data_IF_351759330932
#
_entry.id   IF_351759330932
#
_cell.length_a   1.000
_cell.length_b   1.000
_cell.length_c   1.000
_cell.angle_alpha   90.00
_cell.angle_beta   90.00
_cell.angle_gamma   90.00
#
_symmetry.space_group_name_H-M   'P 1'
#
loop_
_entity.id
_entity.type
_entity.pdbx_description
1 polymer ?
#
# COMPACT_ATOMS: atom_id res chain seq x y z
N UNK A 1 -11.82 54.70 22.42
CA UNK A 1 -13.01 54.18 22.31
C UNK A 1 -12.82 52.74 21.73
N UNK A 2 -13.31 51.76 23.08
CA UNK A 2 -14.39 51.31 23.73
C UNK A 2 -13.84 50.05 23.91
N UNK A 3 -13.52 48.85 24.97
CA UNK A 3 -14.77 48.47 25.54
C UNK A 3 -14.52 47.08 25.09
N UNK A 4 -13.96 46.31 26.03
CA UNK A 4 -14.42 45.29 26.83
C UNK A 4 -15.06 44.16 26.34
N UNK A 5 -14.56 42.85 26.91
CA UNK A 5 -14.53 42.52 28.27
C UNK A 5 -15.11 40.68 27.98
N UNK A 6 -13.69 40.00 29.27
CA UNK A 6 -14.34 39.62 30.36
C UNK A 6 -14.79 38.18 30.18
N UNK A 7 -14.29 37.45 30.98
CA UNK A 7 -14.54 36.24 32.12
C UNK A 7 -14.62 34.95 31.93
N UNK A 8 -14.59 34.00 32.68
CA UNK A 8 -14.05 33.48 33.56
C UNK A 8 -13.71 31.48 33.89
N UNK A 9 -12.97 31.94 34.22
CA UNK A 9 -12.20 30.70 35.87
C UNK A 9 -12.69 29.15 35.34
N UNK A 10 -12.17 28.23 35.76
CA UNK A 10 -11.01 27.44 36.57
C UNK A 10 -12.35 26.81 37.47
N UNK A 11 -11.79 25.90 38.14
CA UNK A 11 -12.14 25.13 39.28
C UNK A 11 -11.21 23.66 39.53
N UNK A 12 -10.10 23.75 40.11
CA UNK A 12 -9.29 22.46 40.46
C UNK A 12 -9.71 21.83 41.53
N UNK A 13 -9.80 20.19 41.36
CA UNK A 13 -10.04 19.85 42.60
C UNK A 13 -9.65 18.40 42.35
N UNK A 14 -8.09 18.44 43.98
CA UNK A 14 -7.86 17.76 44.61
C UNK A 14 -8.82 17.18 45.35
N UNK A 15 -8.54 15.36 45.04
CA UNK A 15 -9.43 14.42 46.30
C UNK A 15 -7.75 13.50 47.00
N UNK A 16 -7.25 13.48 47.94
CA UNK A 16 -6.27 12.61 48.48
C UNK A 16 -7.19 11.90 48.97
N UNK A 17 -6.72 10.75 48.89
CA UNK A 17 -7.30 9.80 50.22
C UNK A 17 -6.25 8.26 50.21
N UNK A 18 -5.48 8.52 50.80
CA UNK A 18 -5.22 7.56 51.91
C UNK A 18 -5.51 5.41 51.71
N UNK A 19 -4.15 5.49 52.21
CA UNK A 19 -3.65 3.60 52.44
C UNK A 19 -4.70 3.70 53.57
N UNK A 20 -5.13 2.38 53.39
CA UNK A 20 -5.45 1.13 54.30
C UNK A 20 -4.93 -0.10 54.34
N UNK A 21 -4.04 -0.73 54.78
CA UNK A 21 -3.89 -2.12 54.90
C UNK A 21 -5.05 -2.83 55.45
N UNK A 22 -4.97 -4.21 55.04
CA UNK A 22 -5.47 -4.92 55.82
C UNK A 22 -5.61 -6.60 54.98
N UNK A 23 -4.90 -7.30 55.03
CA UNK A 23 -4.95 -8.62 55.75
C UNK A 23 -5.71 -9.54 54.33
N UNK A 24 -4.80 -10.15 54.01
CA UNK A 24 -5.17 -11.88 53.10
C UNK A 24 -5.86 -12.74 53.84
N UNK A 25 -6.89 -13.02 53.19
CA UNK A 25 -7.20 -14.35 53.51
C UNK A 25 -6.81 -15.68 52.64
N UNK A 26 -6.44 -17.02 53.81
CA UNK A 26 -6.05 -18.26 53.26
C UNK A 26 -7.07 -19.01 51.85
N UNK A 27 -6.27 -19.08 50.89
CA UNK A 27 -7.19 -20.00 50.07
C UNK A 27 -7.73 -21.49 50.47
N UNK A 28 -9.01 -21.54 49.98
CA UNK A 28 -9.71 -23.05 50.31
C UNK A 28 -9.45 -23.73 48.97
N UNK A 29 -9.35 -24.87 49.52
CA UNK A 29 -9.41 -25.92 48.64
C UNK A 29 -10.15 -26.05 47.24
N UNK A 30 -9.28 -25.92 45.73
CA UNK A 30 -9.89 -26.24 44.48
C UNK A 30 -11.04 -27.13 44.79
N UNK A 31 -11.87 -26.44 43.86
CA UNK A 31 -13.09 -27.90 43.47
C UNK A 31 -12.58 -27.76 42.13
N UNK A 32 -12.59 -29.64 41.28
CA UNK A 32 -11.91 -30.06 40.12
C UNK A 32 -12.80 -29.39 39.27
N UNK A 33 -12.39 -29.35 37.90
CA UNK A 33 -12.88 -28.53 37.11
C UNK A 33 -13.92 -29.61 36.19
N UNK A 34 -15.25 -28.80 35.93
CA UNK A 34 -16.18 -29.41 35.08
C UNK A 34 -15.76 -28.74 33.35
N UNK A 35 -16.13 -29.82 33.14
CA UNK A 35 -16.15 -29.76 31.62
C UNK A 35 -16.59 -28.57 30.69
N UNK A 36 -15.55 -28.02 30.30
CA UNK A 36 -16.20 -26.73 30.03
C UNK A 36 -17.13 -26.65 28.48
N UNK A 37 -18.27 -26.43 28.33
CA UNK A 37 -18.95 -26.57 27.00
C UNK A 37 -18.05 -26.26 25.94
N UNK A 38 -17.76 -26.94 25.02
CA UNK A 38 -17.47 -26.21 23.63
C UNK A 38 -17.90 -24.69 23.47
N UNK A 39 -16.77 -23.75 23.47
CA UNK A 39 -16.95 -22.27 22.79
C UNK A 39 -17.93 -22.58 21.42
N UNK A 40 -19.39 -21.85 21.32
CA UNK A 40 -19.78 -21.89 19.97
C UNK A 40 -18.49 -21.53 19.03
N UNK A 41 -17.64 -21.63 18.36
CA UNK A 41 -16.78 -20.83 16.72
C UNK A 41 -18.29 -20.34 16.18
N UNK A 42 -17.54 -19.15 16.38
CA UNK A 42 -18.65 -17.77 15.69
C UNK A 42 -18.47 -18.25 14.46
N UNK A 43 -19.81 -19.03 14.02
CA UNK A 43 -20.29 -19.21 12.40
C UNK A 43 -19.82 -17.46 11.46
N UNK A 44 -18.87 -17.94 10.95
CA UNK A 44 -19.22 -16.47 9.91
C UNK A 44 -19.95 -16.30 9.27
N UNK A 45 -20.40 -14.85 9.27
CA UNK A 45 -21.74 -14.43 8.83
C UNK A 45 -22.44 -15.55 7.37
N UNK A 46 -23.08 -15.81 7.41
CA UNK A 46 -23.33 -16.42 6.17
C UNK A 46 -24.42 -15.30 5.43
N UNK A 47 -23.40 -14.34 4.79
CA UNK A 47 -24.18 -13.13 3.59
C UNK A 47 -25.05 -14.21 3.01
N UNK A 48 -25.95 -14.17 3.06
CA UNK A 48 -27.30 -14.14 2.49
C UNK A 48 -26.94 -13.35 1.36
N UNK A 49 -26.44 -13.02 0.32
CA UNK A 49 -27.06 -12.12 -0.72
C UNK A 49 -28.65 -12.28 -1.03
N UNK A 50 -29.46 -12.32 -0.15
CA UNK A 50 -31.21 -11.89 -0.50
C UNK A 50 -31.23 -11.10 -1.39
N UNK A 51 -30.90 -11.45 -2.52
CA UNK A 51 -31.69 -10.46 -3.29
C UNK A 51 -32.68 -11.63 -3.47
N UNK A 52 -33.59 -11.54 -3.28
CA UNK A 52 -34.96 -12.47 -4.12
C UNK A 52 -34.88 -11.59 -5.72
N UNK A 53 -33.94 -11.83 -6.48
CA UNK A 53 -33.77 -12.37 -7.83
C UNK A 53 -34.57 -13.65 -7.59
N UNK A 54 -35.88 -12.95 -8.09
CA UNK A 54 -37.16 -14.25 -8.58
C UNK A 54 -35.88 -15.50 -9.51
N UNK A 55 -35.91 -16.79 -8.81
CA UNK A 55 -36.02 -17.99 -9.31
C UNK A 55 -36.48 -17.79 -10.85
N UNK A 56 -35.72 -17.31 -11.97
CA UNK A 56 -36.24 -17.03 -13.03
C UNK A 56 -36.63 -18.50 -13.49
N UNK A 57 -37.48 -18.63 -13.41
CA UNK A 57 -38.32 -20.00 -14.20
C UNK A 57 -37.59 -20.16 -15.54
N UNK A 58 -36.84 -21.40 -15.14
CA UNK A 58 -35.88 -21.65 -16.56
C UNK A 58 -37.20 -22.01 -17.61
N UNK A 59 -37.00 -20.78 -18.67
CA UNK A 59 -38.57 -21.25 -19.27
C UNK A 59 -38.23 -22.30 -20.31
N UNK A 60 -39.25 -23.57 -19.93
CA UNK A 60 -38.26 -25.33 -20.56
C UNK A 60 -39.31 -24.55 -22.00
N UNK A 61 -37.83 -24.56 -23.01
CA UNK A 61 -38.77 -24.62 -24.08
C UNK A 61 -39.33 -25.31 -24.73
N UNK A 62 -40.62 -25.06 -25.32
CA UNK A 62 -41.61 -25.90 -26.24
C UNK A 62 -41.77 -25.97 -27.40
N UNK A 63 -41.41 -26.90 -28.29
CA UNK A 63 -41.50 -27.06 -29.41
C UNK A 63 -42.74 -26.22 -29.93
N UNK A 64 -42.34 -25.20 -30.78
CA UNK A 64 -43.65 -24.92 -31.65
C UNK A 64 -44.79 -26.24 -32.73
N UNK A 65 -45.84 -25.92 -32.31
CA UNK A 65 -46.52 -26.85 -32.53
C UNK A 65 -46.58 -26.75 -34.44
N UNK A 66 -46.65 -28.41 -34.74
CA UNK A 66 -46.43 -28.55 -35.86
C UNK A 66 -47.46 -29.35 -36.37
N UNK A 67 -48.41 -28.47 -37.27
CA UNK A 67 -49.62 -29.72 -38.36
C UNK A 67 -48.74 -30.30 -39.69
N UNK A 68 -49.01 -31.64 -39.29
CA UNK A 68 -48.60 -32.63 -40.20
C UNK A 68 -50.10 -32.91 -41.52
N UNK A 69 -50.90 -32.81 -41.06
CA UNK A 69 -52.15 -32.97 -41.85
C UNK A 69 -51.84 -34.00 -42.21
N UNK A 70 -52.16 -34.81 -44.03
CA UNK A 70 -51.80 -36.16 -44.56
C UNK A 70 -50.77 -35.55 -45.27
N UNK A 71 -49.81 -34.97 -45.24
CA UNK A 71 -48.84 -34.75 -45.59
C UNK A 71 -47.88 -35.99 -45.39
N UNK A 72 -47.09 -36.67 -47.00
CA UNK A 72 -46.35 -37.58 -46.06
C UNK A 72 -45.12 -37.69 -45.92
N UNK A 73 -44.36 -37.99 -44.79
CA UNK A 73 -43.77 -38.46 -43.99
C UNK A 73 -41.92 -38.10 -44.50
N UNK A 74 -41.97 -38.68 -46.05
CA UNK A 74 -41.03 -38.15 -46.60
C UNK A 74 -40.77 -36.78 -47.13
N UNK A 75 -41.97 -36.39 -47.43
CA UNK A 75 -41.50 -34.35 -47.49
C UNK A 75 -41.53 -33.78 -46.59
N UNK A 76 -42.07 -34.36 -45.25
CA UNK A 76 -41.76 -33.24 -43.95
C UNK A 76 -40.41 -33.58 -43.83
N UNK A 77 -39.78 -34.80 -44.07
CA UNK A 77 -38.33 -34.84 -44.17
C UNK A 77 -37.55 -33.92 -45.12
N UNK A 78 -37.67 -34.38 -45.83
CA UNK A 78 -36.80 -33.13 -46.81
C UNK A 78 -37.22 -31.53 -46.47
N UNK A 79 -38.36 -31.18 -45.92
CA UNK A 79 -38.66 -29.92 -45.30
C UNK A 79 -37.33 -30.04 -44.06
N UNK A 80 -37.97 -30.73 -43.17
CA UNK A 80 -36.72 -30.35 -42.36
C UNK A 80 -34.87 -30.60 -42.51
N UNK A 81 -34.65 -31.43 -43.41
CA UNK A 81 -33.27 -32.10 -44.03
C UNK A 81 -33.17 -30.14 -44.39
N UNK A 82 -33.97 -29.51 -45.21
CA UNK A 82 -33.59 -28.46 -45.84
C UNK A 82 -33.41 -27.37 -44.79
N UNK A 83 -34.22 -27.18 -44.05
CA UNK A 83 -34.31 -26.39 -42.75
C UNK A 83 -32.89 -26.67 -41.85
N UNK A 84 -32.25 -27.80 -41.34
CA UNK A 84 -31.37 -28.00 -40.95
C UNK A 84 -30.35 -27.77 -41.74
N UNK A 85 -30.09 -27.69 -43.41
CA UNK A 85 -29.16 -27.05 -44.07
C UNK A 85 -28.98 -25.65 -43.98
N UNK A 86 -29.92 -25.16 -43.91
CA UNK A 86 -30.28 -23.16 -43.82
C UNK A 86 -30.18 -22.80 -42.81
N UNK A 87 -29.42 -23.69 -41.37
CA UNK A 87 -29.05 -23.55 -40.13
C UNK A 87 -30.20 -22.81 -39.49
N UNK A 88 -31.82 -23.38 -40.33
CA UNK A 88 -33.10 -22.72 -39.30
C UNK A 88 -33.52 -24.19 -38.65
N UNK A 89 -33.33 -23.91 -37.19
CA UNK A 89 -33.19 -25.07 -35.89
C UNK A 89 -34.40 -25.21 -35.48
N UNK A 90 -34.93 -23.86 -34.66
CA UNK A 90 -35.89 -24.18 -32.85
C UNK A 90 -36.75 -23.63 -33.71
N UNK A 91 -36.92 -22.00 -33.92
CA UNK A 91 -37.82 -21.13 -33.44
C UNK A 91 -39.07 -21.25 -34.30
N UNK A 92 -39.05 -21.39 -35.40
CA UNK A 92 -40.21 -21.36 -36.22
C UNK A 92 -41.03 -22.98 -36.21
N UNK A 93 -42.20 -23.05 -36.92
CA UNK A 93 -43.02 -24.46 -36.79
C UNK A 93 -42.12 -25.50 -38.36
N UNK A 94 -41.95 -24.20 -38.97
CA UNK A 94 -41.16 -25.09 -40.26
C UNK A 94 -39.57 -25.34 -39.99
N UNK A 95 -38.99 -25.33 -38.80
CA UNK A 95 -37.76 -25.43 -38.50
C UNK A 95 -37.52 -27.02 -38.67
N UNK A 96 -36.15 -27.15 -38.25
CA UNK A 96 -35.27 -28.76 -38.29
C UNK A 96 -36.02 -29.17 -37.36
N UNK A 97 -35.59 -29.00 -35.92
CA UNK A 97 -36.50 -29.50 -34.74
C UNK A 97 -37.73 -29.59 -34.62
N UNK A 98 -38.55 -28.58 -34.61
CA UNK A 98 -39.81 -29.15 -34.60
C UNK A 98 -40.30 -30.11 -35.29
N UNK A 99 -40.14 -29.93 -37.02
CA UNK A 99 -40.40 -30.70 -38.20
C UNK A 99 -40.19 -32.18 -37.80
N UNK A 100 -38.87 -32.34 -36.81
CA UNK A 100 -37.96 -33.97 -36.68
C UNK A 100 -38.75 -34.59 -35.52
N UNK A 101 -39.06 -33.74 -34.72
CA UNK A 101 -39.91 -34.10 -33.27
C UNK A 101 -41.71 -34.53 -33.66
N UNK A 102 -42.29 -33.90 -34.59
CA UNK A 102 -43.49 -33.94 -35.33
C UNK A 102 -43.55 -35.25 -36.12
N UNK A 103 -42.12 -35.77 -36.62
CA UNK A 103 -42.02 -37.08 -37.82
C UNK A 103 -41.87 -37.81 -36.31
N UNK A 104 -41.30 -37.94 -35.32
CA UNK A 104 -41.02 -38.88 -34.33
C UNK A 104 -42.30 -39.16 -33.56
N UNK A 105 -42.86 -38.44 -33.42
CA UNK A 105 -44.70 -38.65 -32.85
C UNK A 105 -45.94 -39.36 -33.40
N UNK A 106 -45.72 -38.83 -34.89
CA UNK A 106 -46.78 -39.61 -35.99
C UNK A 106 -45.92 -40.95 -36.23
N UNK A 107 -44.27 -41.30 -36.49
CA UNK A 107 -44.52 -42.56 -36.43
C UNK A 107 -43.66 -43.25 -35.17
N UNK A 108 -44.23 -43.04 -33.80
CA UNK A 108 -43.69 -43.56 -33.01
C UNK A 108 -42.93 -44.19 -32.09
N UNK A 109 -41.74 -43.10 -32.82
CA UNK A 109 -40.22 -43.01 -32.77
C UNK A 109 -39.29 -43.67 -33.44
N UNK A 110 -40.08 -44.04 -34.00
CA UNK A 110 -39.55 -45.57 -35.31
C UNK A 110 -38.92 -45.01 -36.10
N UNK A 111 -38.94 -44.16 -36.47
CA UNK A 111 -37.78 -42.75 -38.07
C UNK A 111 -36.58 -42.67 -37.98
N UNK A 112 -36.00 -43.81 -38.27
CA UNK A 112 -33.91 -43.78 -37.76
C UNK A 112 -33.93 -42.14 -38.87
N UNK A 113 -34.31 -41.98 -39.67
CA UNK A 113 -33.73 -40.64 -40.32
C UNK A 113 -34.07 -39.44 -39.49
N UNK A 114 -35.63 -39.53 -39.00
CA UNK A 114 -35.22 -38.10 -38.41
C UNK A 114 -34.62 -37.81 -36.60
N UNK A 115 -34.61 -39.14 -36.58
CA UNK A 115 -33.40 -39.20 -34.87
C UNK A 115 -32.08 -38.76 -35.52
N UNK A 116 -31.48 -39.29 -36.29
CA UNK A 116 -30.34 -38.87 -37.07
C UNK A 116 -30.21 -37.46 -37.04
N UNK A 117 -31.55 -36.85 -38.02
CA UNK A 117 -31.61 -35.20 -37.91
C UNK A 117 -31.76 -34.63 -36.57
N UNK A 118 -32.34 -34.99 -36.11
CA UNK A 118 -32.35 -34.31 -34.32
C UNK A 118 -30.90 -34.36 -33.61
N UNK A 119 -30.12 -35.34 -34.19
CA UNK A 119 -28.78 -35.35 -33.22
C UNK A 119 -27.96 -34.40 -34.10
N UNK A 120 -28.33 -34.36 -35.52
CA UNK A 120 -27.26 -33.50 -36.22
C UNK A 120 -27.86 -31.96 -35.47
N UNK A 121 -28.75 -31.74 -35.63
CA UNK A 121 -29.58 -30.75 -35.16
C UNK A 121 -28.80 -30.26 -33.63
N UNK A 122 -29.26 -30.90 -33.08
CA UNK A 122 -28.68 -30.85 -31.41
C UNK A 122 -26.96 -30.39 -31.33
N UNK A 123 -26.41 -31.43 -32.38
CA UNK A 123 -24.97 -30.85 -32.13
C UNK A 123 -24.73 -29.68 -32.82
N UNK A 124 -25.37 -28.93 -34.06
CA UNK A 124 -25.21 -27.70 -34.21
C UNK A 124 -25.73 -26.87 -33.13
N UNK A 125 -26.86 -26.70 -32.22
CA UNK A 125 -26.85 -26.15 -31.23
C UNK A 125 -25.70 -25.88 -30.27
N UNK A 126 -25.52 -27.26 -30.11
CA UNK A 126 -24.28 -27.09 -28.62
C UNK A 126 -23.00 -26.26 -29.57
N UNK A 127 -22.48 -26.57 -30.91
CA UNK A 127 -21.15 -25.76 -31.97
C UNK A 127 -21.61 -24.44 -31.98
N UNK A 128 -22.71 -24.17 -32.19
CA UNK A 128 -22.90 -22.46 -31.48
C UNK A 128 -23.08 -21.79 -30.28
N UNK A 129 -24.03 -22.77 -29.16
CA UNK A 129 -23.82 -22.47 -28.23
C UNK A 129 -22.52 -21.77 -27.61
N UNK A 130 -21.52 -23.12 -27.85
CA UNK A 130 -20.20 -22.47 -27.25
C UNK A 130 -19.26 -21.53 -27.92
N UNK A 131 -19.59 -21.62 -29.67
CA UNK A 131 -19.12 -20.47 -30.47
C UNK A 131 -19.46 -18.89 -29.76
N UNK A 132 -20.93 -19.05 -29.38
CA UNK A 132 -21.22 -17.69 -28.99
C UNK A 132 -20.98 -17.28 -27.78
N UNK A 133 -20.38 -18.13 -26.74
CA UNK A 133 -19.65 -17.75 -25.34
C UNK A 133 -18.21 -17.91 -25.68
N UNK A 134 -17.47 -18.07 -26.26
CA UNK A 134 -16.46 -17.52 -26.97
C UNK A 134 -16.14 -16.31 -27.66
N UNK A 135 -17.91 -15.77 -27.83
CA UNK A 135 -17.70 -14.07 -28.35
C UNK A 135 -18.51 -13.19 -27.34
N UNK A 136 -18.38 -13.46 -25.67
CA UNK A 136 -18.96 -12.61 -24.31
C UNK A 136 -18.57 -11.43 -23.85
N UNK A 137 -17.25 -11.31 -24.28
CA UNK A 137 -16.53 -10.66 -24.19
C UNK A 137 -16.66 -9.13 -25.12
N UNK A 138 -16.91 -9.71 -26.42
CA UNK A 138 -17.02 -8.80 -27.39
C UNK A 138 -18.58 -8.69 -27.13
N UNK A 139 -19.62 -8.71 -27.19
CA UNK A 139 -21.19 -8.71 -27.77
C UNK A 139 -21.71 -9.50 -26.21
N UNK A 140 -22.72 -8.64 -25.87
CA UNK A 140 -22.86 -9.34 -24.16
C UNK A 140 -24.65 -9.74 -24.66
N UNK A 141 -24.86 -9.66 -26.18
CA UNK A 141 -26.20 -10.31 -26.40
C UNK A 141 -25.54 -11.73 -26.77
N UNK A 142 -24.59 -12.31 -27.26
CA UNK A 142 -23.81 -13.78 -27.43
C UNK A 142 -24.51 -14.18 -26.06
N UNK A 143 -24.31 -13.78 -25.31
CA UNK A 143 -24.46 -14.35 -24.03
C UNK A 143 -26.17 -15.04 -23.64
N UNK A 144 -26.66 -14.53 -23.85
CA UNK A 144 -28.42 -14.75 -23.68
C UNK A 144 -28.83 -15.78 -25.32
N UNK A 145 -28.04 -15.33 -25.89
CA UNK A 145 -28.61 -16.39 -27.43
C UNK A 145 -27.85 -17.68 -27.12
N UNK A 146 -26.40 -17.79 -26.29
CA UNK A 146 -25.85 -19.11 -25.98
C UNK A 146 -27.06 -19.81 -25.12
N UNK A 147 -27.29 -18.89 -23.60
CA UNK A 147 -28.38 -19.75 -23.04
C UNK A 147 -29.30 -19.89 -23.53
N UNK A 148 -30.26 -19.09 -24.55
CA UNK A 148 -31.18 -19.95 -25.38
C UNK A 148 -31.03 -21.36 -26.19
N UNK A 149 -29.64 -21.23 -26.78
CA UNK A 149 -29.51 -22.56 -27.25
C UNK A 149 -29.23 -23.47 -26.33
N UNK A 150 -28.92 -23.56 -25.17
CA UNK A 150 -28.63 -24.43 -24.03
C UNK A 150 -30.01 -24.40 -23.46
N UNK A 151 -30.74 -23.68 -23.35
CA UNK A 151 -32.28 -24.03 -22.97
C UNK A 151 -32.89 -25.50 -23.89
N UNK A 152 -32.88 -24.48 -25.54
CA UNK A 152 -33.23 -25.83 -26.29
C UNK A 152 -32.76 -27.18 -26.28
N UNK A 153 -31.45 -26.80 -26.44
CA UNK A 153 -30.41 -28.57 -26.42
C UNK A 153 -31.15 -29.42 -25.02
N UNK A 154 -30.99 -28.36 -23.88
CA UNK A 154 -31.50 -29.65 -22.69
C UNK A 154 -32.98 -29.87 -22.43
N UNK A 155 -34.03 -29.20 -23.39
CA UNK A 155 -34.97 -29.67 -23.55
C UNK A 155 -35.47 -31.16 -24.33
N UNK A 156 -34.55 -30.91 -25.20
CA UNK A 156 -33.93 -31.95 -26.30
C UNK A 156 -33.58 -33.48 -25.66
N UNK A 157 -32.49 -33.42 -25.19
CA UNK A 157 -32.00 -33.94 -23.97
C UNK A 157 -31.24 -34.11 -22.62
N UNK A 158 -32.02 -34.13 -22.00
CA UNK A 158 -31.80 -33.40 -20.46
C UNK A 158 -30.56 -34.19 -20.07
N UNK A 159 -30.38 -35.68 -20.34
CA UNK A 159 -29.01 -36.52 -19.67
C UNK A 159 -28.20 -36.66 -20.90
N UNK A 160 -27.82 -35.58 -21.78
CA UNK A 160 -26.69 -35.55 -22.75
C UNK A 160 -25.49 -35.03 -22.05
N UNK A 161 -24.43 -35.85 -21.52
CA UNK A 161 -23.01 -35.23 -21.18
C UNK A 161 -22.25 -33.54 -21.66
N UNK A 162 -22.51 -33.79 -23.00
CA UNK A 162 -22.48 -32.59 -23.73
C UNK A 162 -23.72 -31.38 -23.58
N UNK A 163 -24.79 -31.62 -23.66
CA UNK A 163 -25.34 -30.58 -23.48
C UNK A 163 -25.38 -29.91 -22.07
N UNK A 164 -25.34 -31.09 -20.81
CA UNK A 164 -24.49 -30.62 -19.72
C UNK A 164 -23.66 -29.85 -19.64
N UNK A 165 -22.65 -30.27 -20.29
CA UNK A 165 -21.27 -29.00 -20.65
C UNK A 165 -21.66 -27.99 -21.20
N UNK A 166 -22.61 -27.46 -22.35
CA UNK A 166 -22.88 -26.46 -22.30
C UNK A 166 -23.86 -25.71 -21.65
N UNK A 167 -24.53 -25.77 -20.34
CA UNK A 167 -25.63 -25.61 -19.78
C UNK A 167 -24.47 -24.90 -18.93
N UNK A 168 -23.01 -25.97 -18.18
CA UNK A 168 -22.39 -24.81 -17.11
C UNK A 168 -21.30 -24.22 -17.86
N UNK A 169 -21.05 -24.11 -19.02
CA UNK A 169 -20.15 -23.22 -19.77
C UNK A 169 -21.09 -22.27 -19.75
N UNK A 170 -22.31 -21.84 -20.11
CA UNK A 170 -23.41 -20.76 -20.42
C UNK A 170 -22.80 -20.23 -18.56
N UNK A 171 -23.54 -20.67 -17.57
CA UNK A 171 -23.55 -20.35 -16.43
C UNK A 171 -21.98 -19.75 -15.56
N UNK A 172 -20.76 -20.54 -16.09
CA UNK A 172 -19.41 -20.10 -16.08
C UNK A 172 -19.43 -18.56 -16.81
N UNK A 173 -19.69 -18.61 -17.87
CA UNK A 173 -19.31 -17.21 -18.60
C UNK A 173 -20.68 -16.28 -17.90
N UNK A 174 -21.71 -16.69 -17.56
CA UNK A 174 -22.19 -15.46 -16.65
C UNK A 174 -22.05 -15.32 -15.86
N UNK A 175 -21.25 -15.69 -14.76
CA UNK A 175 -20.33 -15.34 -13.53
C UNK A 175 -19.63 -14.30 -14.03
N UNK A 176 -18.68 -15.60 -14.99
CA UNK A 176 -17.49 -14.66 -15.23
C UNK A 176 -17.71 -13.07 -15.91
N UNK A 177 -18.62 -12.74 -16.68
CA UNK A 177 -19.01 -11.43 -16.70
C UNK A 177 -20.09 -10.53 -15.88
N UNK A 178 -20.86 -10.99 -14.98
CA UNK A 178 -20.73 -10.86 -13.35
C UNK A 178 -20.02 -9.76 -12.43
N UNK A 179 -18.61 -10.74 -12.45
CA UNK A 179 -17.62 -10.16 -12.01
C UNK A 179 -17.01 -9.62 -12.48
N UNK A 180 -17.00 -9.62 -14.10
CA UNK A 180 -15.82 -8.23 -14.88
C UNK A 180 -16.71 -7.23 -14.67
N UNK A 181 -18.09 -6.63 -14.72
CA UNK A 181 -19.17 -5.38 -14.84
C UNK A 181 -18.81 -5.06 -13.25
N UNK A 182 -18.84 -5.84 -12.23
CA UNK A 182 -18.59 -5.34 -11.55
C UNK A 182 -17.61 -4.64 -10.56
N UNK A 183 -16.27 -5.67 -11.37
CA UNK A 183 -15.00 -5.22 -11.57
C UNK A 183 -14.66 -3.71 -12.10
N UNK A 184 -15.42 -3.71 -13.28
CA UNK A 184 -15.11 -2.12 -14.01
C UNK A 184 -16.19 -1.21 -13.45
N UNK A 185 -16.95 -1.30 -12.21
CA UNK A 185 -17.97 -0.39 -11.63
C UNK A 185 -16.89 -0.20 -10.59
N UNK A 186 -16.24 -0.40 -10.25
CA UNK A 186 -15.48 -0.80 -8.99
C UNK A 186 -14.16 0.02 -9.34
N UNK A 187 -13.27 -0.36 -10.75
CA UNK A 187 -12.59 0.78 -11.18
C UNK A 187 -13.10 2.03 -11.71
N UNK A 188 -14.22 2.56 -12.43
CA UNK A 188 -14.42 3.67 -12.41
C UNK A 188 -15.02 4.31 -11.02
N UNK A 189 -15.39 4.02 -9.60
CA UNK A 189 -15.68 4.18 -8.76
C UNK A 189 -14.25 4.56 -7.52
N UNK A 190 -12.90 4.29 -8.42
CA UNK A 190 -11.81 4.33 -7.63
C UNK A 190 -11.52 3.41 -6.76
N UNK A 191 -12.25 2.06 -6.21
CA UNK A 191 -12.27 1.40 -5.14
C UNK A 191 -11.49 0.15 -6.23
N UNK A 192 -9.87 -0.15 -5.73
CA UNK A 192 -8.85 -0.62 -6.16
C UNK A 192 -8.74 -2.07 -5.54
N UNK A 193 -9.23 -2.25 -4.37
CA UNK A 193 -9.30 -3.28 -3.70
C UNK A 193 -8.25 -3.49 -2.32
N UNK A 194 -8.02 -2.16 -2.14
CA UNK A 194 -7.17 -1.95 -1.09
C UNK A 194 -8.11 -2.37 0.35
N UNK A 195 -9.22 -2.31 0.90
CA UNK A 195 -9.77 -2.94 1.72
C UNK A 195 -10.71 -4.57 1.49
N UNK A 196 -9.97 -5.16 1.20
CA UNK A 196 -10.24 -6.19 0.51
C UNK A 196 -12.17 -6.66 -0.10
N UNK A 197 -12.54 -5.75 -0.70
CA UNK A 197 -13.32 -5.58 -1.90
C UNK A 197 -13.06 -4.46 -2.51
N UNK A 198 -13.88 -4.92 -3.68
CA UNK A 198 -13.63 -4.03 -5.27
C UNK A 198 -12.75 -4.69 -6.10
N UNK A 199 -12.37 -3.84 -7.05
CA UNK A 199 -11.82 -4.04 -8.58
C UNK A 199 -11.69 -5.18 -8.35
N UNK A 200 -10.29 -5.53 -7.82
CA UNK A 200 -9.06 -6.48 -7.54
C UNK A 200 -9.54 -8.08 -7.33
N UNK A 201 -10.88 -7.81 -6.18
CA UNK A 201 -11.31 -9.37 -6.17
C UNK A 201 -12.31 -9.88 -6.98
N UNK A 202 -13.32 -8.70 -7.41
CA UNK A 202 -14.10 -9.24 -8.70
C UNK A 202 -13.37 -9.81 -9.99
N UNK A 203 -11.88 -9.33 -10.29
CA UNK A 203 -11.50 -9.89 -11.36
C UNK A 203 -10.61 -11.10 -11.13
N UNK A 204 -10.41 -11.21 -9.76
CA UNK A 204 -9.91 -12.44 -9.41
C UNK A 204 -10.43 -13.37 -9.13
N UNK A 205 -12.14 -13.17 -8.92
CA UNK A 205 -13.20 -14.10 -8.68
C UNK A 205 -13.23 -14.81 -10.11
N UNK A 206 -13.92 -13.58 -11.17
CA UNK A 206 -13.62 -14.08 -12.77
C UNK A 206 -12.31 -14.57 -13.17
N UNK A 207 -11.26 -14.47 -12.53
CA UNK A 207 -10.15 -14.95 -13.20
C UNK A 207 -10.25 -16.92 -12.72
N UNK A 208 -10.68 -17.16 -11.79
CA UNK A 208 -10.61 -18.45 -10.78
C UNK A 208 -11.45 -19.40 -12.08
N UNK A 209 -12.74 -18.53 -12.77
CA UNK A 209 -13.57 -19.57 -13.34
C UNK A 209 -13.15 -19.35 -14.57
N UNK A 210 -12.33 -18.55 -15.31
CA UNK A 210 -11.75 -18.16 -16.80
C UNK A 210 -10.75 -17.69 -16.46
N UNK A 211 -8.99 -18.50 -16.53
CA UNK A 211 -8.42 -17.60 -16.34
C UNK A 211 -7.68 -17.08 -17.75
N UNK A 212 -8.43 -17.43 -18.92
CA UNK A 212 -7.79 -16.84 -20.11
C UNK A 212 -8.24 -15.67 -20.31
N UNK A 213 -9.37 -15.52 -19.89
CA UNK A 213 -10.49 -14.16 -20.05
C UNK A 213 -9.98 -12.95 -20.45
N UNK A 214 -10.22 -12.51 -21.66
CA UNK A 214 -9.33 -11.38 -22.08
C UNK A 214 -9.64 -9.76 -21.33
N UNK A 215 -10.73 -10.13 -21.05
CA UNK A 215 -11.78 -9.07 -20.27
C UNK A 215 -10.56 -8.57 -18.84
N UNK A 216 -11.78 -9.99 -18.00
CA UNK A 216 -10.95 -10.13 -16.58
C UNK A 216 -8.97 -9.78 -16.88
N UNK A 217 -8.17 -10.08 -17.60
CA UNK A 217 -6.94 -9.83 -17.87
C UNK A 217 -6.69 -8.28 -17.65
N UNK A 218 -7.59 -8.00 -18.79
CA UNK A 218 -7.96 -6.42 -18.93
C UNK A 218 -7.94 -5.17 -17.83
N UNK A 219 -8.87 -6.25 -16.77
CA UNK A 219 -9.61 -5.52 -15.63
C UNK A 219 -8.32 -5.52 -14.67
N UNK A 220 -7.29 -6.75 -14.52
CA UNK A 220 -6.72 -7.29 -13.28
C UNK A 220 -5.37 -6.27 -13.59
N UNK A 221 -4.83 -5.96 -15.05
CA UNK A 221 -4.15 -4.64 -15.71
C UNK A 221 -4.53 -3.63 -15.87
N UNK A 222 -5.68 -3.38 -15.42
CA UNK A 222 -5.82 -1.73 -15.36
C UNK A 222 -5.94 -1.29 -13.63
N UNK A 223 -6.78 -2.72 -12.52
CA UNK A 223 -5.98 -2.31 -11.47
C UNK A 223 -4.72 -2.15 -10.68
N UNK A 224 -3.86 -3.18 -11.48
CA UNK A 224 -2.11 -3.00 -11.24
C UNK A 224 -1.64 -1.35 -11.83
N UNK A 225 -2.41 -1.18 -12.85
CA UNK A 225 -1.93 0.97 -13.34
C UNK A 225 -2.79 1.52 -12.15
N UNK A 226 -3.65 1.54 -11.78
CA UNK A 226 -4.26 2.03 -10.87
C UNK A 226 -3.52 2.48 -9.85
N UNK A 227 -3.28 0.91 -9.25
CA UNK A 227 -2.32 0.81 -8.06
C UNK A 227 -0.89 1.78 -7.98
N UNK A 228 -0.27 1.52 -9.07
CA UNK A 228 0.89 2.23 -9.50
C UNK A 228 0.82 3.65 -9.44
N UNK A 229 -0.33 4.30 -10.12
CA UNK A 229 -0.52 5.58 -10.32
C UNK A 229 -0.90 6.24 -8.72
N UNK A 230 -1.03 5.35 -7.84
CA UNK A 230 -1.16 5.82 -6.46
C UNK A 230 0.45 6.29 -5.93
N UNK A 231 0.58 4.81 -6.32
CA UNK A 231 2.07 4.76 -5.57
C UNK A 231 2.90 5.78 -6.11
N UNK A 232 2.72 6.26 -6.96
CA UNK A 232 3.86 7.58 -7.90
C UNK A 232 3.20 8.66 -7.41
N UNK A 233 1.70 8.87 -7.21
CA UNK A 233 1.11 10.23 -6.36
C UNK A 233 1.51 10.12 -4.87
N UNK A 234 1.81 9.27 -4.52
CA UNK A 234 2.04 9.00 -2.63
C UNK A 234 3.84 9.30 -2.86
N UNK A 235 4.74 9.30 -3.94
CA UNK A 235 5.76 9.69 -4.03
C UNK A 235 6.13 11.50 -4.00
N UNK A 236 5.11 11.97 -5.49
CA UNK A 236 5.00 13.38 -5.63
C UNK A 236 4.71 13.92 -3.84
N UNK A 237 3.87 13.61 -3.07
CA UNK A 237 3.26 14.04 -1.84
C UNK A 237 4.61 13.83 -0.80
N UNK A 238 5.78 13.68 -1.27
CA UNK A 238 6.77 12.72 -0.36
C UNK A 238 6.43 11.91 0.87
N UNK A 239 5.33 11.15 0.82
CA UNK A 239 4.65 10.00 1.02
C UNK A 239 5.50 8.15 0.83
N UNK A 240 7.01 8.19 0.74
CA UNK A 240 7.39 7.37 0.13
C UNK A 240 7.50 5.92 0.75
N UNK A 241 6.97 5.93 2.14
CA UNK A 241 6.55 4.74 2.62
C UNK A 241 4.80 3.86 2.42
N UNK A 242 3.80 5.14 1.86
CA UNK A 242 2.71 5.26 1.10
C UNK A 242 3.07 4.52 0.15
N UNK A 243 3.96 5.32 -0.95
CA UNK A 243 4.26 4.99 -2.50
C UNK A 243 4.95 3.12 -1.87
N UNK A 244 5.71 3.15 -1.69
CA UNK A 244 5.96 1.16 -1.10
C UNK A 244 5.01 0.48 -0.97
N UNK A 245 4.13 1.02 0.33
CA UNK A 245 2.72 -0.06 -0.10
C UNK A 245 2.04 -0.31 -1.00
N UNK A 246 1.59 0.94 -1.55
CA UNK A 246 0.90 0.89 -2.81
C UNK A 246 1.55 0.19 -4.20
N UNK A 247 3.19 -0.01 -4.09
CA UNK A 247 3.64 -0.88 -5.04
C UNK A 247 3.66 -2.11 -4.76
N UNK A 248 3.84 -2.97 -3.00
CA UNK A 248 3.74 -3.93 -2.77
C UNK A 248 1.94 -4.39 -3.48
N UNK A 249 1.23 -3.68 -3.06
CA UNK A 249 -0.20 -4.30 -3.60
C UNK A 249 -0.45 -4.78 -5.05
N UNK A 250 0.22 -3.45 -6.32
CA UNK A 250 0.73 -3.80 -6.88
C UNK A 250 0.99 -5.13 -7.53
N UNK A 251 2.06 -5.56 -7.02
CA UNK A 251 2.84 -7.10 -6.90
C UNK A 251 2.20 -8.04 -6.67
N UNK A 252 1.16 -7.93 -5.74
CA UNK A 252 0.22 -9.08 -5.71
C UNK A 252 -0.72 -8.77 -6.93
N UNK A 253 -1.25 -8.11 -7.37
CA UNK A 253 -2.05 -8.31 -9.11
C UNK A 253 -1.08 -9.12 -9.67
N UNK A 254 -0.25 -8.51 -9.85
CA UNK A 254 0.58 -9.64 -10.95
C UNK A 254 2.37 -9.51 -10.75
N UNK A 255 2.76 -10.25 -10.13
CA UNK A 255 4.03 -10.49 -9.68
C UNK A 255 5.53 -9.88 -9.98
N UNK A 256 5.35 -9.96 -11.35
CA UNK A 256 6.30 -10.29 -12.15
C UNK A 256 5.99 -9.35 -13.59
N UNK A 257 5.02 -8.16 -13.07
CA UNK A 257 5.06 -7.10 -14.54
C UNK A 257 5.90 -6.15 -14.26
N UNK A 258 6.36 -6.02 -15.72
CA UNK A 258 8.24 -5.06 -15.53
C UNK A 258 7.26 -3.41 -15.15
N UNK A 259 6.28 -3.13 -15.46
CA UNK A 259 5.81 -2.31 -15.25
C UNK A 259 5.85 -1.36 -13.58
N UNK A 260 5.79 -2.73 -12.70
CA UNK A 260 6.04 -2.67 -11.16
C UNK A 260 7.20 -2.03 -11.18
N UNK A 261 8.31 -2.36 -11.85
CA UNK A 261 10.09 -2.49 -11.81
C UNK A 261 10.08 -0.98 -12.29
N UNK A 262 10.33 -0.58 -13.33
CA UNK A 262 10.13 0.48 -13.69
C UNK A 262 9.03 1.79 -13.02
N UNK A 263 8.27 1.33 -11.94
CA UNK A 263 7.69 2.45 -11.46
C UNK A 263 8.22 2.24 -9.87
N UNK A 264 8.63 1.53 -9.33
CA UNK A 264 9.69 1.49 -8.02
C UNK A 264 11.03 2.56 -8.64
N UNK A 265 11.61 1.97 -10.11
CA UNK A 265 13.03 2.79 -9.90
C UNK A 265 12.71 4.46 -10.47
N UNK A 266 11.38 4.73 -10.65
CA UNK A 266 11.10 6.10 -11.19
C UNK A 266 10.80 6.83 -9.62
N UNK A 267 9.91 6.11 -8.53
CA UNK A 267 9.66 6.60 -7.15
C UNK A 267 10.88 6.45 -6.53
N UNK A 268 11.95 5.75 -6.75
CA UNK A 268 13.51 5.77 -6.10
C UNK A 268 14.00 6.91 -6.46
N UNK A 269 14.34 7.40 -7.84
CA UNK A 269 14.83 9.01 -8.21
C UNK A 269 13.84 9.71 -7.60
N UNK A 270 12.37 9.62 -7.71
CA UNK A 270 12.04 11.13 -7.01
C UNK A 270 12.61 11.18 -5.32
N UNK A 271 12.29 9.54 -4.63
CA UNK A 271 12.90 9.86 -3.04
C UNK A 271 14.56 10.27 -3.10
N UNK A 272 15.38 10.02 -4.27
CA UNK A 272 16.62 10.52 -3.79
C UNK A 272 16.75 12.26 -4.70
N UNK A 273 16.16 12.50 -5.54
CA UNK A 273 16.35 13.80 -5.78
C UNK A 273 15.66 14.65 -4.48
N UNK A 274 14.66 14.52 -3.62
CA UNK A 274 13.98 14.92 -2.88
C UNK A 274 15.01 15.03 -1.31
N UNK A 275 15.90 13.87 -1.35
CA UNK A 275 17.12 13.87 -0.37
C UNK A 275 17.99 14.56 -0.81
N UNK A 276 18.23 14.79 -2.21
CA UNK A 276 19.39 16.02 -2.76
C UNK A 276 18.93 17.50 -2.04
N UNK A 277 17.58 17.27 -2.55
CA UNK A 277 17.01 19.13 -2.40
C UNK A 277 17.31 19.06 -0.63
N UNK A 278 16.68 18.59 0.04
CA UNK A 278 16.94 18.97 1.53
C UNK A 278 18.06 18.79 1.95
N UNK A 279 19.13 18.08 1.34
CA UNK A 279 20.64 18.38 1.87
C UNK A 279 20.81 19.90 1.94
N UNK A 280 20.49 19.65 0.23
CA UNK A 280 21.24 21.31 -0.26
C UNK A 280 20.28 22.59 0.85
N UNK A 281 19.03 22.25 0.82
CA UNK A 281 19.19 23.24 1.61
C UNK A 281 19.03 23.50 3.23
N UNK A 282 19.27 22.40 3.77
CA UNK A 282 20.03 22.00 5.03
C UNK A 282 21.59 22.76 5.39
N UNK A 283 22.19 22.37 4.32
CA UNK A 283 23.55 23.22 4.24
C UNK A 283 23.31 24.46 3.94
N UNK A 284 22.46 25.07 3.30
CA UNK A 284 22.53 26.43 3.02
C UNK A 284 22.43 27.13 4.25
N UNK A 285 21.13 26.74 5.17
CA UNK A 285 20.93 26.86 6.49
C UNK A 285 21.99 27.42 7.35
N UNK A 286 22.86 26.01 7.23
CA UNK A 286 24.46 26.29 8.20
C UNK A 286 25.38 27.16 7.61
N UNK A 287 24.90 28.05 6.40
CA UNK A 287 25.91 29.31 6.87
C UNK A 287 25.99 30.45 7.50
N UNK A 288 24.88 30.48 8.24
CA UNK A 288 24.29 31.18 9.65
C UNK A 288 23.99 30.84 10.79
N UNK A 289 25.01 31.28 11.87
CA UNK A 289 24.23 31.00 13.06
C UNK A 289 22.89 30.52 13.35
N UNK A 290 21.75 31.12 12.97
CA UNK A 290 20.36 31.24 12.70
C UNK A 290 19.44 30.43 12.32
N UNK A 291 20.63 29.74 11.15
CA UNK A 291 20.09 28.73 10.35
C UNK A 291 20.18 27.38 11.24
N UNK A 292 20.97 26.95 12.54
CA UNK A 292 21.28 25.64 13.30
C UNK A 292 20.19 25.04 13.32
N UNK A 293 18.93 25.67 14.08
CA UNK A 293 17.50 25.26 13.76
C UNK A 293 17.01 24.74 12.58
N UNK A 294 16.70 25.35 11.34
CA UNK A 294 16.00 25.37 10.27
C UNK A 294 16.56 23.75 9.61
N UNK A 295 18.40 24.14 10.02
CA UNK A 295 18.99 22.94 9.33
C UNK A 295 18.71 21.89 9.91
N UNK A 296 18.38 21.28 11.60
CA UNK A 296 17.87 20.08 12.38
C UNK A 296 16.73 20.31 12.36
N UNK A 297 15.59 21.18 11.67
CA UNK A 297 13.99 20.40 11.07
C UNK A 297 14.64 19.80 9.77
N UNK A 298 15.33 20.24 8.74
CA UNK A 298 15.48 20.02 7.42
C UNK A 298 15.92 18.19 7.55
N UNK A 299 16.89 18.27 8.75
CA UNK A 299 17.46 16.74 8.74
C UNK A 299 16.97 15.95 9.35
N UNK A 300 15.64 16.57 9.87
CA UNK A 300 14.37 15.60 10.32
C UNK A 300 13.75 15.13 9.51
N UNK A 301 13.66 15.92 8.10
CA UNK A 301 12.67 15.42 7.10
C UNK A 301 13.56 14.81 6.16
N UNK A 302 14.53 14.71 6.26
CA UNK A 302 15.76 13.72 5.46
C UNK A 302 15.66 11.90 6.25
N UNK A 303 15.67 12.40 7.37
CA UNK A 303 15.59 11.34 8.36
C UNK A 303 14.09 10.36 7.83
N UNK A 304 12.79 11.27 7.70
CA UNK A 304 12.14 10.82 7.66
C UNK A 304 12.00 9.64 6.50
N UNK A 305 12.30 10.16 5.06
CA UNK A 305 12.46 9.85 3.80
C UNK A 305 13.66 8.78 3.67
N UNK A 306 14.94 8.63 4.35
CA UNK A 306 15.98 8.46 4.10
C UNK A 306 15.74 6.72 4.30
N UNK A 307 16.39 5.62 4.05
CA UNK A 307 16.68 4.92 4.44
C UNK A 307 17.92 4.95 5.30
N UNK A 308 18.08 3.55 6.47
CA UNK A 308 18.87 3.45 7.47
C UNK A 308 20.32 3.64 6.94
N UNK A 309 21.06 4.39 6.95
CA UNK A 309 22.57 4.77 6.60
C UNK A 309 22.93 5.62 5.33
N UNK A 310 21.48 5.91 4.63
CA UNK A 310 21.83 6.58 4.17
C UNK A 310 23.35 8.11 4.04
N UNK A 311 24.04 7.76 2.75
CA UNK A 311 25.34 8.32 3.24
C UNK A 311 24.89 10.08 2.97
N UNK A 312 24.13 10.79 2.39
CA UNK A 312 23.86 11.81 2.32
C UNK A 312 23.18 12.99 3.47
N UNK A 313 21.73 11.77 3.83
CA UNK A 313 21.44 12.04 5.39
C UNK A 313 22.91 11.92 6.68
N UNK A 314 23.67 11.18 6.43
CA UNK A 314 24.75 11.43 7.29
C UNK A 314 25.46 12.16 7.32
N UNK A 315 26.38 13.12 5.93
CA UNK A 315 26.36 14.29 5.86
C UNK A 315 26.27 15.37 6.42
N UNK A 316 24.94 15.53 6.16
CA UNK A 316 24.09 16.97 6.85
C UNK A 316 24.16 16.49 8.14
N UNK A 317 23.88 15.66 8.88
CA UNK A 317 23.99 15.04 10.15
C UNK A 317 25.73 15.87 10.64
N UNK A 318 26.34 14.80 10.17
CA UNK A 318 27.97 15.55 10.97
C UNK A 318 28.13 17.43 10.43
N UNK A 319 27.47 17.63 9.48
CA UNK A 319 27.74 19.22 9.45
C UNK A 319 26.93 19.85 10.39
N UNK A 320 26.01 19.95 10.65
CA UNK A 320 24.63 20.47 11.07
C UNK A 320 25.65 19.90 12.95
N UNK A 321 26.10 19.03 13.45
CA UNK A 321 26.82 18.41 14.42
C UNK A 321 28.04 19.21 14.45
N UNK A 322 29.13 19.78 13.70
CA UNK A 322 30.06 20.61 13.65
C UNK A 322 29.72 21.96 13.43
N UNK A 323 28.89 22.21 13.21
CA UNK A 323 28.03 23.58 12.95
C UNK A 323 27.90 24.26 14.49
N UNK A 324 26.85 23.31 14.84
CA UNK A 324 26.30 23.26 16.57
C UNK A 324 27.55 23.16 17.69
N UNK A 325 28.62 22.70 17.25
CA UNK A 325 29.85 22.34 18.72
C UNK A 325 30.79 23.90 18.31
N UNK A 326 31.37 23.77 17.35
CA UNK A 326 32.45 24.50 16.38
C UNK A 326 32.11 25.99 16.08
N UNK A 327 30.69 26.02 15.33
CA UNK A 327 30.40 26.97 14.21
C UNK A 327 30.80 26.93 13.41
N UNK A 328 31.98 27.99 12.80
CA UNK A 328 32.80 27.96 11.67
C UNK A 328 34.35 27.47 11.98
N UNK A 329 34.70 26.82 13.19
CA UNK A 329 35.95 26.10 13.49
C UNK A 329 36.04 24.52 13.37
N UNK A 330 36.80 24.02 13.15
CA UNK A 330 36.58 22.56 13.44
C UNK A 330 37.49 21.91 14.21
N UNK A 331 37.49 20.70 15.07
CA UNK A 331 38.28 20.00 15.88
C UNK A 331 39.84 20.22 15.42
N UNK A 332 40.64 20.23 16.62
CA UNK A 332 42.18 20.77 16.14
C UNK A 332 42.92 21.58 15.17
N UNK A 333 41.56 22.59 14.76
CA UNK A 333 41.98 23.83 13.78
C UNK A 333 42.64 24.75 14.60
N UNK A 334 44.18 24.97 13.84
CA UNK A 334 45.00 25.93 14.49
C UNK A 334 44.64 27.35 13.91
N UNK A 335 44.55 28.25 14.23
CA UNK A 335 43.90 29.56 13.59
C UNK A 335 45.00 30.81 14.73
N UNK A 336 44.85 32.00 13.82
CA UNK A 336 45.11 32.89 14.67
C UNK A 336 44.12 34.42 14.78
N UNK A 337 43.98 34.92 15.52
CA UNK A 337 42.90 35.96 15.43
C UNK A 337 43.95 37.63 14.75
N UNK A 338 43.61 38.77 14.26
CA UNK A 338 44.04 39.59 13.80
C UNK A 338 43.50 40.75 14.78
N UNK A 339 44.66 41.51 15.47
CA UNK A 339 44.79 42.60 16.64
C UNK A 339 43.87 43.69 16.34
N UNK A 340 42.87 44.38 17.05
CA UNK A 340 42.46 45.34 16.76
C UNK A 340 43.47 46.45 16.17
N UNK A 341 44.34 46.51 17.06
CA UNK A 341 45.52 47.36 17.26
C UNK A 341 47.19 46.83 16.16
N UNK A 342 46.67 46.00 15.28
CA UNK A 342 47.85 45.53 14.11
C UNK A 342 48.18 44.22 14.92
N UNK A 343 48.94 43.31 13.83
CA UNK A 343 49.35 42.08 14.45
C UNK A 343 48.81 41.11 14.56
N UNK A 344 48.98 39.89 14.94
CA UNK A 344 48.38 38.84 15.30
C UNK A 344 48.14 38.12 16.42
N UNK A 345 47.52 38.15 17.18
CA UNK A 345 47.32 37.27 18.51
C UNK A 345 48.20 36.06 18.63
N UNK A 346 47.67 34.76 19.55
CA UNK A 346 48.61 34.07 19.59
C UNK A 346 47.99 32.94 19.37
N UNK A 347 48.91 31.56 18.46
CA UNK A 347 48.17 30.45 18.22
C UNK A 347 47.40 30.07 19.18
N UNK A 348 46.03 29.93 18.23
CA UNK A 348 45.29 29.30 18.98
C UNK A 348 44.56 27.83 17.99
N UNK A 349 44.01 26.90 19.17
CA UNK A 349 43.80 25.98 18.84
C UNK A 349 42.29 25.29 19.54
N UNK A 350 41.83 24.51 18.51
CA UNK A 350 40.52 24.31 19.13
C UNK A 350 40.10 22.95 19.72
N UNK A 351 39.72 23.06 20.67
CA UNK A 351 39.61 21.92 21.91
C UNK A 351 38.13 21.52 21.62
N UNK A 352 37.96 20.05 21.20
CA UNK A 352 37.11 19.12 21.10
C UNK A 352 36.11 19.47 22.02
N UNK A 353 34.76 19.25 22.11
CA UNK A 353 33.70 19.37 22.87
C UNK A 353 34.05 17.72 23.51
N UNK A 354 33.35 17.40 24.61
CA UNK A 354 33.44 16.54 24.90
C UNK A 354 33.25 16.24 27.18
N UNK A 355 33.95 15.49 27.44
CA UNK A 355 34.13 15.04 29.20
C UNK A 355 35.14 14.50 29.08
N UNK A 356 35.41 14.94 30.28
CA UNK A 356 37.04 14.58 30.83
C UNK A 356 36.61 14.62 32.36
N UNK A 357 37.53 13.42 32.85
CA UNK A 357 37.86 13.61 34.75
C UNK A 357 38.37 14.62 35.19
N UNK A 358 38.13 15.68 36.02
CA UNK A 358 39.00 16.43 36.42
C UNK A 358 39.21 16.10 38.27
N UNK A 359 40.54 16.52 38.78
CA UNK A 359 40.78 16.31 39.87
C UNK A 359 41.35 15.10 40.35
N UNK A 360 41.93 14.88 41.58
CA UNK A 360 42.31 13.53 41.83
C UNK A 360 41.66 12.15 42.44
N UNK A 361 41.60 11.30 42.63
CA UNK A 361 41.32 10.12 43.45
C UNK A 361 41.76 10.44 44.98
N UNK A 362 41.19 9.88 45.82
CA UNK A 362 41.47 9.49 47.63
C UNK A 362 42.80 8.84 47.13
N UNK A 363 43.13 8.12 46.36
CA UNK A 363 43.87 7.50 46.40
C UNK A 363 45.25 8.16 46.14
N UNK A 364 45.24 9.32 45.15
CA UNK A 364 46.34 9.64 44.42
C UNK A 364 47.85 9.94 45.07
N UNK A 365 48.61 9.13 44.98
CA UNK A 365 50.02 9.86 45.62
C UNK A 365 50.36 11.28 45.29
N UNK A 366 50.40 12.14 46.34
CA UNK A 366 50.69 13.48 46.17
C UNK A 366 49.84 14.77 45.63
N UNK A 367 48.97 14.17 45.67
CA UNK A 367 47.78 15.20 45.47
C UNK A 367 47.20 15.80 46.30
N UNK A 368 46.95 17.68 46.49
CA UNK A 368 46.29 18.40 47.21
C UNK A 368 45.04 17.94 47.78
N UNK A 369 44.52 18.72 48.59
CA UNK A 369 43.21 18.54 49.29
C UNK A 369 42.38 19.62 48.34
N UNK A 370 42.88 20.58 47.71
CA UNK A 370 41.96 21.00 46.65
C UNK A 370 41.81 20.56 45.37
N UNK A 371 42.36 19.62 44.62
CA UNK A 371 42.36 18.54 43.70
C UNK A 371 41.26 17.79 43.99
N UNK A 372 40.66 17.38 45.08
CA UNK A 372 40.08 16.60 45.45
C UNK A 372 38.17 16.88 45.61
N UNK A 373 37.19 16.52 45.19
CA UNK A 373 37.43 15.14 45.09
C UNK A 373 37.22 14.99 43.13
N UNK A 374 37.71 14.12 42.60
CA UNK A 374 37.42 13.45 41.36
C UNK A 374 36.02 14.09 40.90
N UNK A 375 35.75 15.15 39.38
CA UNK A 375 34.47 14.78 39.20
C UNK A 375 34.66 14.94 37.73
N UNK A 376 33.60 14.24 37.15
CA UNK A 376 33.54 14.67 35.85
C UNK A 376 32.81 16.38 35.04
N UNK A 377 33.83 16.66 34.14
CA UNK A 377 33.49 18.56 33.40
C UNK A 377 33.53 18.11 32.19
N UNK A 378 31.84 18.34 31.46
CA UNK A 378 31.58 18.51 30.53
C UNK A 378 31.67 19.84 29.91
N UNK A 379 32.52 19.51 28.51
CA UNK A 379 31.99 20.90 27.73
C UNK A 379 31.49 20.72 26.77
N UNK A 380 29.76 21.30 26.60
CA UNK A 380 29.03 21.17 25.12
C UNK A 380 28.74 21.75 23.96
N UNK A 381 30.57 22.69 23.81
CA UNK A 381 31.08 23.06 22.67
C UNK A 381 32.28 22.46 22.58
N UNK A 382 33.07 22.94 21.49
CA UNK A 382 34.32 22.76 21.91
C UNK A 382 34.50 24.67 22.17
N UNK A 383 36.09 24.80 22.55
CA UNK A 383 37.03 26.34 22.63
C UNK A 383 38.07 26.33 22.38
N UNK A 384 38.28 27.79 22.40
CA UNK A 384 39.95 27.36 21.48
C UNK A 384 40.88 28.00 22.90
N UNK A 385 42.17 27.37 23.04
CA UNK A 385 42.99 27.30 23.97
C UNK A 385 43.92 27.96 23.27
N UNK A 386 44.84 28.30 23.78
CA UNK A 386 46.39 28.89 23.28
C UNK A 386 47.52 27.65 23.15
N UNK A 387 48.46 27.29 21.97
CA UNK A 387 48.81 26.33 21.97
C UNK A 387 50.61 26.24 23.05
N UNK A 388 50.26 27.80 23.33
CA UNK A 388 51.45 27.67 24.40
C UNK A 388 51.62 28.86 25.50
N UNK A 389 51.96 29.06 26.10
CA UNK A 389 51.66 30.09 27.30
C UNK A 389 51.83 31.20 26.81
N UNK A 390 51.28 32.15 27.26
CA UNK A 390 51.42 33.52 27.21
C UNK A 390 52.31 34.24 27.14
N UNK A 391 53.09 34.67 26.31
CA UNK A 391 54.38 35.43 25.94
C UNK A 391 54.30 36.55 27.01
N UNK A 392 55.21 36.89 27.75
CA UNK A 392 55.09 38.40 28.20
C UNK A 392 55.27 39.85 26.95
N UNK A 393 55.12 39.65 26.03
CA UNK A 393 55.78 40.81 25.13
C UNK A 393 54.33 40.75 24.48
N UNK A 394 53.59 39.62 24.76
CA UNK A 394 51.88 39.24 24.13
C UNK A 394 51.03 40.07 25.26
N UNK A 395 50.93 39.49 26.32
CA UNK A 395 50.36 39.97 27.44
C UNK A 395 50.65 41.84 27.17
N UNK A 396 51.82 42.23 27.18
CA UNK A 396 51.95 43.80 27.42
C UNK A 396 51.77 44.30 26.68
N UNK A 397 51.52 43.73 25.00
CA UNK A 397 50.22 44.23 23.62
C UNK A 397 49.59 44.55 24.32
N UNK A 398 48.29 43.25 24.73
CA UNK A 398 47.09 43.16 25.33
C UNK A 398 46.70 44.33 26.38
N UNK A 399 47.64 44.37 27.54
CA UNK A 399 47.57 45.65 28.89
C UNK A 399 47.11 47.08 27.58
N UNK A 400 48.57 47.14 26.70
CA UNK A 400 48.63 48.69 26.40
C UNK A 400 47.44 48.75 25.14
N UNK A 401 46.91 47.86 24.83
CA UNK A 401 45.95 48.23 23.77
C UNK A 401 44.55 48.23 24.12
N UNK A 402 44.35 47.65 25.39
CA UNK A 402 42.85 47.63 26.56
C UNK A 402 43.19 48.57 27.74
N UNK A 403 44.36 49.05 28.23
CA UNK A 403 44.10 49.47 29.22
C UNK A 403 43.76 48.80 30.45
N UNK A 404 44.15 47.68 30.43
CA UNK A 404 43.60 46.93 31.19
C UNK A 404 44.55 47.02 32.59
N UNK A 405 44.37 46.94 33.42
CA UNK A 405 45.93 46.93 35.10
C UNK A 405 45.36 45.42 35.97
N UNK A 406 45.98 44.63 35.02
CA UNK A 406 46.37 43.52 36.11
C UNK A 406 46.41 43.71 37.43
N UNK A 407 45.92 42.53 38.49
CA UNK A 407 45.75 42.70 40.07
C UNK A 407 46.93 42.79 40.81
N UNK A 408 48.30 42.37 39.95
CA UNK A 408 49.83 42.32 40.53
C UNK A 408 50.28 43.78 39.86
N UNK A 409 50.12 44.20 38.72
CA UNK A 409 50.34 45.85 38.40
C UNK A 409 50.16 46.84 39.23
N UNK A 410 48.58 46.87 39.72
CA UNK A 410 47.81 47.45 40.47
C UNK A 410 48.98 47.59 42.49
N UNK A 411 49.29 46.53 42.58
CA UNK A 411 49.62 46.18 43.92
C UNK A 411 50.88 46.85 43.99
N UNK A 412 51.77 47.32 42.87
CA UNK A 412 52.97 47.64 42.35
C UNK A 412 54.34 46.58 43.00
N UNK A 413 53.49 45.09 42.75
CA UNK A 413 54.65 44.10 42.77
C UNK A 413 54.92 43.15 41.07
N UNK A 414 56.07 42.84 40.93
CA UNK A 414 56.41 42.71 39.28
C UNK A 414 55.80 40.97 39.59
N UNK A 415 55.28 40.74 38.97
CA UNK A 415 55.08 39.35 38.76
C UNK A 415 55.80 38.88 37.18
N UNK A 416 56.93 38.29 37.35
CA UNK A 416 57.94 37.63 36.37
C UNK A 416 57.17 36.52 36.13
#
# INVERSE_FOLDING_TARGET
MGKCGNRIAAWALVALSVCACSRTPTPAPAAAPQPAAAAAVPSKPNVSIGGEESAETVTQWQPPPVDLGDEPLAQVRKRADQALKDDRLYRDADDAIPLYLAIQQRADGKDAASRRGLEQARRRLIERGQALIAQTDRQDSALEQARELAIVALALAPQDPTVRALQRAVETAQRVLSFNRAGEEDLRGGRLGEDGNGALVNFRDAAQLDPDNPRTRQGLAAVESGLLARAEQAAEASDFIGARYWLQMAGQVRERAPTIADARARIERMRRAQIAALHDAGLHDLTSPRGLKAAGETLAEVLRIADPGDAVAGDLRRRLELATHYGSFRPGQVFTDGLKVGGRGPQMIVVPHGAFQMGASDAEPGASDNERPAHYVRFARGFALSITEVTVAEFRQFVEATGARPRATRRGHSVV
#
